data_IF_568324949743
#
_entry.id   IF_568324949743
#
_cell.length_a   1.000
_cell.length_b   1.000
_cell.length_c   1.000
_cell.angle_alpha   90.00
_cell.angle_beta   90.00
_cell.angle_gamma   90.00
#
_symmetry.space_group_name_H-M   'P 1'
#
loop_
_entity.id
_entity.type
_entity.pdbx_description
1 polymer ?
#
# COMPACT_ATOMS: atom_id res chain seq x y z
N UNK A 1 40.20 -11.83 -13.52
CA UNK A 1 38.53 -11.69 -12.39
C UNK A 1 37.74 -11.34 -13.67
N UNK A 2 37.48 -10.40 -14.28
CA UNK A 2 37.19 -9.47 -14.95
C UNK A 2 36.26 -10.29 -16.26
N UNK A 3 36.79 -11.46 -16.79
CA UNK A 3 36.47 -12.29 -17.08
C UNK A 3 35.47 -13.26 -16.76
N UNK A 4 35.84 -13.33 -15.30
CA UNK A 4 34.72 -14.58 -14.99
C UNK A 4 33.19 -13.60 -14.59
N UNK A 5 33.13 -12.48 -14.26
CA UNK A 5 31.72 -11.61 -14.27
C UNK A 5 30.64 -11.81 -15.56
N UNK A 6 31.53 -11.39 -16.63
CA UNK A 6 31.57 -11.57 -17.69
C UNK A 6 30.89 -13.21 -17.94
N UNK A 7 31.28 -13.85 -17.89
CA UNK A 7 30.30 -15.36 -18.17
C UNK A 7 29.55 -15.87 -16.96
N UNK A 8 29.38 -15.49 -16.35
CA UNK A 8 28.17 -15.44 -14.63
C UNK A 8 26.90 -14.40 -14.80
N UNK A 9 27.45 -13.44 -15.24
CA UNK A 9 26.37 -12.35 -15.19
C UNK A 9 25.67 -12.74 -16.68
N UNK A 10 26.26 -13.33 -17.68
CA UNK A 10 25.88 -13.24 -18.87
C UNK A 10 24.34 -14.60 -18.80
N UNK A 11 24.69 -15.05 -17.93
CA UNK A 11 23.43 -16.76 -17.73
C UNK A 11 22.00 -15.87 -17.98
N UNK A 12 21.64 -14.55 -18.88
CA UNK A 12 20.06 -14.07 -19.20
C UNK A 12 20.45 -12.84 -19.07
N UNK A 13 21.00 -12.04 -19.32
CA UNK A 13 21.41 -10.80 -19.47
C UNK A 13 22.28 -10.10 -20.51
N UNK A 14 22.44 -9.45 -21.91
CA UNK A 14 23.00 -9.18 -22.97
C UNK A 14 23.62 -8.01 -22.46
N UNK A 15 24.46 -8.15 -21.74
CA UNK A 15 25.18 -6.81 -20.76
C UNK A 15 26.42 -6.53 -21.88
N UNK A 16 26.74 -5.33 -22.39
CA UNK A 16 27.68 -5.41 -22.96
C UNK A 16 29.11 -5.26 -23.06
N UNK A 17 30.23 -5.42 -23.04
CA UNK A 17 31.69 -5.12 -22.25
C UNK A 17 31.78 -3.42 -22.26
N UNK A 18 31.41 -2.65 -22.72
CA UNK A 18 31.18 -0.78 -22.34
C UNK A 18 30.27 -0.71 -20.95
N UNK A 19 28.71 -1.67 -21.06
CA UNK A 19 27.76 -1.38 -19.94
C UNK A 19 28.75 -1.66 -18.81
N UNK A 20 29.19 -3.00 -18.72
CA UNK A 20 29.88 -3.34 -17.68
C UNK A 20 31.20 -2.85 -17.16
N UNK A 21 32.10 -2.32 -18.04
CA UNK A 21 33.09 -1.27 -17.61
C UNK A 21 32.69 0.14 -16.82
N UNK A 22 31.38 0.12 -17.38
CA UNK A 22 31.28 1.49 -16.65
C UNK A 22 30.45 1.50 -15.52
N UNK A 23 30.09 0.05 -15.19
CA UNK A 23 28.82 0.05 -14.21
C UNK A 23 30.42 -0.11 -12.93
N UNK A 24 31.44 -1.37 -13.58
CA UNK A 24 32.79 -1.54 -12.03
C UNK A 24 33.34 0.06 -11.74
N UNK A 25 33.38 1.15 -12.69
CA UNK A 25 33.94 2.23 -12.56
C UNK A 25 33.03 2.81 -11.53
N UNK A 26 31.86 3.22 -11.83
CA UNK A 26 30.80 3.45 -10.99
C UNK A 26 30.81 2.69 -9.59
N UNK A 27 30.68 1.64 -9.17
CA UNK A 27 30.63 0.89 -8.52
C UNK A 27 31.60 1.23 -7.32
N UNK A 28 33.12 1.29 -7.99
CA UNK A 28 34.64 1.34 -7.10
C UNK A 28 34.66 2.58 -6.77
N UNK A 29 33.91 3.96 -7.61
CA UNK A 29 33.88 4.81 -7.35
C UNK A 29 35.66 5.73 -7.48
N UNK A 30 36.50 5.04 -7.68
CA UNK A 30 37.71 5.66 -7.60
C UNK A 30 38.69 6.47 -8.90
N UNK A 31 38.57 7.55 -8.73
CA UNK A 31 39.55 8.22 -9.37
C UNK A 31 40.94 8.67 -10.13
N UNK A 32 41.52 7.68 -9.28
CA UNK A 32 42.54 7.48 -9.50
C UNK A 32 42.63 5.72 -11.02
N UNK A 33 41.82 5.57 -10.65
CA UNK A 33 41.21 3.91 -11.72
C UNK A 33 40.33 4.37 -12.70
N UNK A 34 39.71 5.71 -12.95
CA UNK A 34 39.14 5.36 -14.34
C UNK A 34 39.82 5.90 -15.19
N UNK A 35 40.91 5.99 -15.46
CA UNK A 35 41.42 6.37 -16.79
C UNK A 35 42.38 4.95 -17.23
N UNK A 36 42.46 3.54 -16.73
CA UNK A 36 42.47 2.61 -17.02
C UNK A 36 41.19 1.72 -16.70
N UNK A 37 41.51 0.33 -17.56
CA UNK A 37 40.64 -0.50 -17.56
C UNK A 37 40.37 -1.00 -16.11
N UNK A 38 39.22 -1.00 -15.73
CA UNK A 38 38.79 -1.31 -14.43
C UNK A 38 38.25 -3.01 -14.04
N UNK A 39 38.98 -3.13 -13.01
CA UNK A 39 38.81 -4.61 -11.93
C UNK A 39 38.69 -4.50 -10.78
N UNK A 40 38.61 -5.72 -10.21
CA UNK A 40 38.55 -5.35 -8.64
C UNK A 40 39.69 -6.72 -8.10
N UNK A 41 40.15 -6.13 -6.80
CA UNK A 41 40.88 -7.05 -6.22
C UNK A 41 39.91 -8.10 -6.22
N UNK A 42 40.79 -9.39 -5.16
CA UNK A 42 39.55 -10.44 -4.48
C UNK A 42 38.74 -9.78 -3.08
N UNK A 43 39.31 -9.06 -2.73
CA UNK A 43 38.48 -8.26 -1.60
C UNK A 43 37.79 -7.15 -2.10
N UNK A 44 37.68 -6.91 -3.10
CA UNK A 44 36.42 -5.79 -3.40
C UNK A 44 35.38 -6.69 -4.01
N UNK A 45 36.07 -8.06 -5.06
CA UNK A 45 34.85 -8.59 -5.31
C UNK A 45 33.52 -9.33 -4.21
N UNK A 46 34.82 -9.33 -3.34
CA UNK A 46 33.96 -10.11 -2.11
C UNK A 46 32.79 -9.29 -1.61
N UNK A 47 33.52 -8.29 -1.56
CA UNK A 47 32.72 -6.59 -1.36
C UNK A 47 31.22 -6.91 -1.96
N UNK A 48 31.95 -6.59 -3.24
CA UNK A 48 30.73 -6.69 -4.17
C UNK A 48 29.46 -7.29 -4.05
N UNK A 49 30.06 -9.15 -3.73
CA UNK A 49 29.21 -10.17 -3.59
C UNK A 49 27.98 -9.96 -2.87
N UNK A 50 28.11 -9.18 -2.10
CA UNK A 50 27.63 -8.69 -0.34
C UNK A 50 26.91 -7.57 -0.35
N UNK A 51 27.24 -7.14 -1.50
CA UNK A 51 27.08 -5.32 -1.54
C UNK A 51 24.79 -5.68 -1.93
N UNK A 52 24.37 -4.50 -2.13
CA UNK A 52 23.39 -4.10 -2.23
C UNK A 52 23.15 -4.40 -4.37
N UNK A 53 23.91 -4.10 -4.70
CA UNK A 53 24.63 -3.59 -6.05
C UNK A 53 24.29 -5.18 -6.62
N UNK A 54 24.70 -5.91 -5.66
CA UNK A 54 24.36 -7.88 -6.15
C UNK A 54 23.25 -8.18 -5.83
N UNK A 55 22.53 -7.59 -4.78
CA UNK A 55 21.19 -8.18 -4.55
C UNK A 55 20.35 -8.97 -5.62
N UNK A 56 20.07 -10.17 -5.08
CA UNK A 56 19.09 -10.96 -6.04
C UNK A 56 17.85 -10.02 -6.64
N UNK A 57 17.24 -9.37 -5.40
CA UNK A 57 16.47 -8.18 -5.78
C UNK A 57 16.46 -7.19 -6.68
N UNK A 58 15.90 -6.48 -7.50
CA UNK A 58 16.13 -5.87 -8.52
C UNK A 58 15.14 -4.61 -7.78
N UNK A 59 15.92 -3.63 -6.88
CA UNK A 59 14.95 -2.80 -6.36
C UNK A 59 14.51 -1.95 -7.20
N UNK A 60 14.78 -1.60 -8.96
CA UNK A 60 14.29 -0.77 -9.74
C UNK A 60 13.27 -1.14 -10.30
N UNK A 61 13.16 -2.13 -10.56
CA UNK A 61 12.07 -3.00 -11.01
C UNK A 61 10.60 -3.71 -10.18
N UNK A 62 11.45 -3.53 -8.76
CA UNK A 62 10.18 -4.22 -7.83
C UNK A 62 9.23 -2.50 -7.66
N UNK A 63 9.82 -1.38 -7.91
CA UNK A 63 9.16 -0.18 -8.03
C UNK A 63 8.30 0.21 -9.00
N UNK A 64 8.66 -0.52 -10.65
CA UNK A 64 7.34 -0.76 -11.08
C UNK A 64 6.33 -1.59 -11.69
N UNK A 65 5.24 -1.06 -11.45
CA UNK A 65 4.27 -2.09 -11.26
C UNK A 65 4.66 -2.89 -13.44
N UNK A 66 4.43 -3.64 -12.84
CA UNK A 66 4.90 -4.92 -14.28
C UNK A 66 3.73 -5.84 -14.43
N UNK A 67 2.67 -5.88 -14.01
CA UNK A 67 1.31 -6.88 -13.73
C UNK A 67 0.65 -6.14 -14.73
N UNK A 68 -0.36 -6.74 -15.61
CA UNK A 68 -1.57 -6.00 -16.08
C UNK A 68 -2.78 -5.45 -15.32
N UNK A 69 -2.99 -4.13 -15.25
CA UNK A 69 -3.80 -3.61 -14.26
C UNK A 69 -4.97 -3.35 -15.08
N UNK A 70 -5.43 -3.79 -16.26
CA UNK A 70 -6.85 -3.52 -16.80
C UNK A 70 -7.80 -5.07 -16.47
N UNK A 71 -7.36 -5.58 -15.81
CA UNK A 71 -8.20 -7.08 -15.36
C UNK A 71 -8.92 -6.80 -14.83
N UNK A 72 -10.26 -7.59 -13.92
CA UNK A 72 -11.19 -7.00 -12.94
C UNK A 72 -10.58 -7.20 -11.75
N UNK A 73 -11.24 -6.03 -10.97
CA UNK A 73 -10.72 -5.91 -9.60
C UNK A 73 -10.58 -7.37 -9.07
N UNK A 74 -11.49 -8.55 -9.06
CA UNK A 74 -11.49 -10.15 -8.57
C UNK A 74 -10.54 -10.72 -9.17
N UNK A 75 -9.61 -10.31 -9.80
CA UNK A 75 -8.08 -10.93 -10.61
C UNK A 75 -6.57 -10.65 -9.72
N UNK A 76 -6.69 -9.54 -8.74
CA UNK A 76 -5.78 -9.61 -7.86
C UNK A 76 -6.04 -10.11 -6.49
N UNK A 77 -4.71 -9.92 -5.95
CA UNK A 77 -4.64 -10.38 -4.21
C UNK A 77 -4.33 -9.08 -3.95
N UNK A 78 -5.29 -8.45 -3.11
CA UNK A 78 -4.99 -7.31 -2.17
C UNK A 78 -4.58 -7.32 -1.05
N UNK A 79 -3.11 -6.44 -0.84
CA UNK A 79 -2.93 -6.24 0.66
C UNK A 79 -3.65 -5.60 1.26
N UNK A 80 -4.24 -6.35 2.49
CA UNK A 80 -5.23 -6.15 3.34
C UNK A 80 -4.89 -5.93 4.83
N UNK A 81 -5.45 -5.43 5.78
CA UNK A 81 -4.99 -5.51 7.62
C UNK A 81 -6.58 -5.63 7.86
N UNK A 82 -6.41 -6.43 8.89
CA UNK A 82 -7.37 -6.73 9.70
C UNK A 82 -7.42 -5.81 10.82
N UNK A 83 -8.58 -5.22 11.56
CA UNK A 83 -8.39 -4.44 12.74
C UNK A 83 -7.49 -3.61 12.41
N UNK A 84 -7.66 -3.33 11.48
CA UNK A 84 -5.61 -2.06 11.72
C UNK A 84 -5.85 -0.86 12.57
N UNK A 85 -6.81 -0.28 13.20
CA UNK A 85 -6.97 0.16 14.26
C UNK A 85 -6.18 -0.05 15.56
N UNK A 86 -5.59 -1.38 15.92
CA UNK A 86 -4.93 -1.89 17.04
C UNK A 86 -3.36 -1.84 16.81
N UNK A 87 -2.97 -1.40 18.07
CA UNK A 87 -1.45 -1.53 17.56
C UNK A 87 -0.76 -2.93 18.43
N UNK A 88 -1.77 -3.96 19.02
CA UNK A 88 -1.18 -4.89 19.56
C UNK A 88 -2.33 -5.92 19.36
N UNK A 89 -2.52 -6.33 21.21
CA UNK A 89 -3.42 -7.77 21.07
C UNK A 89 -4.82 -6.97 20.92
N UNK A 90 -5.80 -8.07 20.67
CA UNK A 90 -7.37 -8.09 20.47
C UNK A 90 -7.88 -7.50 21.55
N UNK A 91 -7.39 -7.22 23.18
CA UNK A 91 -8.09 -7.08 23.97
C UNK A 91 -8.07 -6.16 24.98
N UNK A 92 -7.18 -5.44 24.89
CA UNK A 92 -6.20 -4.08 25.66
C UNK A 92 -5.62 -3.86 25.17
N UNK A 93 -4.94 -4.16 23.96
CA UNK A 93 -4.00 -3.14 23.25
C UNK A 93 -4.81 -1.50 22.97
N UNK A 94 -3.77 -0.46 22.83
CA UNK A 94 -4.32 0.88 22.09
C UNK A 94 -4.73 0.49 20.66
N UNK A 95 -5.61 1.61 20.39
CA UNK A 95 -6.07 1.98 19.17
C UNK A 95 -5.26 3.10 18.54
N UNK A 96 -4.65 3.70 17.46
CA UNK A 96 -4.00 4.54 16.96
C UNK A 96 -4.53 4.68 15.72
N UNK A 97 -4.42 6.01 15.14
CA UNK A 97 -4.93 6.37 14.11
C UNK A 97 -3.35 6.06 13.13
N UNK A 98 -2.00 6.39 13.50
CA UNK A 98 -0.86 5.71 13.21
C UNK A 98 -0.65 4.88 12.90
N UNK A 99 -1.39 3.55 13.17
CA UNK A 99 -1.21 2.45 12.72
C UNK A 99 -2.21 2.85 10.94
N UNK A 100 -3.22 2.97 10.92
CA UNK A 100 -3.88 3.31 9.24
C UNK A 100 -2.61 3.97 8.60
N UNK A 101 -1.73 4.91 8.54
CA UNK A 101 -0.99 5.08 7.86
C UNK A 101 0.28 4.45 8.09
N UNK A 102 0.68 4.30 8.68
CA UNK A 102 1.68 3.15 8.57
C UNK A 102 1.55 2.09 7.73
N UNK A 103 0.21 1.23 7.75
CA UNK A 103 -0.25 0.00 7.33
C UNK A 103 -0.06 0.21 5.22
N UNK A 104 -0.79 1.98 5.40
CA UNK A 104 -0.99 2.09 3.53
C UNK A 104 0.41 2.88 3.37
N UNK A 105 1.26 3.26 3.80
CA UNK A 105 2.47 3.93 4.05
C UNK A 105 3.39 2.23 3.26
N UNK A 106 2.89 0.78 4.15
CA UNK A 106 3.66 -0.33 3.40
C UNK A 106 2.77 -1.15 2.21
N UNK A 107 1.89 -0.03 1.61
CA UNK A 107 1.05 -0.74 0.45
C UNK A 107 0.02 -1.20 0.69
N UNK A 108 -0.21 -1.30 2.01
CA UNK A 108 -1.81 -1.97 2.21
C UNK A 108 -2.83 -1.25 1.51
N UNK A 109 -3.97 -1.79 0.84
CA UNK A 109 -4.74 -1.65 0.08
C UNK A 109 -6.19 -1.91 0.70
N UNK A 110 -6.72 -2.79 1.62
CA UNK A 110 -7.69 -2.55 2.73
C UNK A 110 -7.64 -2.75 4.25
N UNK A 111 -8.54 -1.88 4.37
CA UNK A 111 -8.26 -1.42 5.61
C UNK A 111 -9.40 -1.65 6.25
N UNK A 112 -9.16 -1.95 7.87
CA UNK A 112 -10.38 -1.77 8.36
C UNK A 112 -10.91 -1.26 9.47
N UNK A 113 -12.35 -0.97 9.85
CA UNK A 113 -12.84 0.38 10.75
C UNK A 113 -14.04 -0.11 11.73
N UNK A 114 -13.88 -0.65 12.57
CA UNK A 114 -14.75 -1.07 13.78
C UNK A 114 -15.95 -0.01 14.25
N UNK A 115 -16.98 0.23 13.64
CA UNK A 115 -17.37 1.51 14.09
C UNK A 115 -18.73 1.69 14.76
N UNK A 116 -18.73 2.44 16.06
CA UNK A 116 -19.59 2.12 16.93
C UNK A 116 -19.62 3.60 17.63
N UNK A 117 -21.05 3.74 18.29
CA UNK A 117 -21.38 4.87 18.50
C UNK A 117 -20.48 5.63 19.52
N UNK A 118 -20.24 7.12 19.40
CA UNK A 118 -19.44 7.89 20.33
C UNK A 118 -20.23 8.87 20.75
N UNK A 119 -19.52 9.62 21.52
CA UNK A 119 -20.31 10.53 22.88
C UNK A 119 -20.63 11.60 21.34
N UNK A 120 -21.70 12.93 21.77
CA UNK A 120 -22.03 14.02 20.72
C UNK A 120 -22.16 13.72 19.18
N UNK A 121 -22.73 12.70 19.13
CA UNK A 121 -23.21 12.01 18.03
C UNK A 121 -21.81 11.55 16.48
N UNK A 122 -20.87 11.61 17.58
CA UNK A 122 -19.53 11.32 17.02
C UNK A 122 -19.02 10.06 16.45
N UNK A 123 -18.76 9.20 15.31
CA UNK A 123 -18.59 7.83 16.22
C UNK A 123 -17.45 7.76 16.44
N UNK A 124 -17.10 6.32 16.87
CA UNK A 124 -15.51 6.40 17.38
C UNK A 124 -15.14 4.98 17.06
N UNK A 125 -14.07 4.20 16.79
CA UNK A 125 -13.11 3.40 16.40
C UNK A 125 -12.59 1.87 17.81
N UNK A 126 -12.59 0.82 17.82
CA UNK A 126 -12.23 0.10 18.62
C UNK A 126 -12.82 -1.30 18.61
N UNK A 127 -12.58 -2.03 18.90
CA UNK A 127 -12.71 -3.44 19.17
C UNK A 127 -13.88 -3.81 20.41
N UNK A 128 -15.12 -3.86 19.48
CA UNK A 128 -16.55 -3.89 20.83
C UNK A 128 -16.26 -4.89 21.68
N UNK A 129 -16.56 -4.18 23.24
CA UNK A 129 -17.09 -5.26 24.22
C UNK A 129 -15.64 -5.85 25.00
N UNK A 130 -14.45 -5.24 24.59
CA UNK A 130 -12.58 -5.02 24.37
C UNK A 130 -12.66 -4.06 25.67
N UNK A 131 -11.04 -3.61 26.12
CA UNK A 131 -10.56 -2.44 27.23
C UNK A 131 -9.64 -1.81 26.47
N UNK A 132 -9.90 -2.17 24.61
CA UNK A 132 -9.17 -1.47 23.82
C UNK A 132 -9.35 0.21 23.70
N UNK A 133 -8.44 0.70 23.45
CA UNK A 133 -8.51 2.44 23.40
C UNK A 133 -9.29 3.04 22.24
N UNK A 134 -10.06 3.87 22.40
CA UNK A 134 -11.09 4.29 21.41
C UNK A 134 -10.31 5.59 20.35
N UNK A 135 -10.46 5.56 19.41
CA UNK A 135 -10.15 6.92 18.40
C UNK A 135 -11.28 7.09 17.94
N UNK A 136 -11.21 8.74 17.74
CA UNK A 136 -11.92 8.83 16.41
C UNK A 136 -12.51 8.92 15.55
N UNK A 137 -13.33 8.30 14.36
CA UNK A 137 -13.91 8.17 13.68
C UNK A 137 -13.23 9.34 12.24
N UNK A 138 -13.55 10.16 12.43
CA UNK A 138 -13.21 11.79 11.68
C UNK A 138 -11.76 11.36 11.36
N UNK A 139 -10.84 11.29 12.37
CA UNK A 139 -9.05 11.57 12.56
C UNK A 139 -9.12 10.27 11.83
N UNK A 140 -9.28 9.23 11.77
CA UNK A 140 -9.14 8.02 11.07
C UNK A 140 -9.00 8.45 9.41
N UNK A 141 -10.32 8.77 9.18
CA UNK A 141 -10.58 8.95 7.66
C UNK A 141 -10.16 10.13 7.13
N UNK A 142 -9.88 11.29 7.67
CA UNK A 142 -8.54 12.05 7.93
C UNK A 142 -7.27 11.79 7.43
N UNK A 143 -6.91 10.84 8.37
CA UNK A 143 -5.43 10.17 8.13
C UNK A 143 -5.33 8.99 6.50
N UNK A 144 -6.26 8.55 6.41
CA UNK A 144 -6.38 7.92 5.22
C UNK A 144 -6.72 8.93 4.24
N UNK A 145 -7.76 10.22 3.68
CA UNK A 145 -7.45 11.19 3.00
C UNK A 145 -6.38 11.50 2.90
N UNK A 146 -5.04 11.50 3.51
CA UNK A 146 -3.88 12.12 3.22
C UNK A 146 -2.80 11.37 2.69
N UNK A 147 -3.13 10.15 3.15
CA UNK A 147 -1.77 8.84 3.25
C UNK A 147 -2.32 7.91 2.63
N UNK A 148 -3.69 7.50 1.70
CA UNK A 148 -3.98 6.70 1.06
C UNK A 148 -3.36 6.77 -0.35
N UNK A 149 -2.82 7.55 -0.89
CA UNK A 149 -2.27 7.43 -2.12
C UNK A 149 -0.77 7.37 -2.16
N UNK A 150 0.08 7.92 -1.03
CA UNK A 150 1.32 8.32 -0.93
C UNK A 150 2.48 7.23 -1.73
N UNK A 151 2.44 6.10 -1.66
CA UNK A 151 2.99 5.04 -2.21
C UNK A 151 2.68 3.69 -3.37
N UNK A 152 1.39 4.06 -3.48
CA UNK A 152 0.54 3.42 -4.87
C UNK A 152 -0.85 4.37 -4.91
N UNK A 153 -1.15 4.06 -6.45
CA UNK A 153 -2.11 5.28 -7.13
C UNK A 153 -3.42 4.73 -6.73
N UNK A 154 -3.55 3.04 -6.68
CA UNK A 154 -4.79 1.86 -6.69
C UNK A 154 -5.83 2.12 -5.33
N UNK A 155 -6.48 2.02 -5.70
CA UNK A 155 -7.44 2.08 -4.94
C UNK A 155 -7.73 1.41 -3.32
N UNK A 156 -7.94 2.00 -2.50
CA UNK A 156 -8.29 1.63 -1.17
C UNK A 156 -9.23 1.35 -0.69
N UNK A 157 -9.88 0.26 -0.22
CA UNK A 157 -11.03 -0.40 0.43
C UNK A 157 -10.96 -0.03 1.77
N UNK A 158 -12.08 0.97 2.37
CA UNK A 158 -12.36 0.93 3.69
C UNK A 158 -13.67 -0.11 3.92
N UNK A 159 -12.81 -1.38 4.74
CA UNK A 159 -13.71 -2.50 4.96
C UNK A 159 -14.84 -1.80 6.95
N UNK A 160 -16.04 -1.25 6.51
CA UNK A 160 -16.67 -1.07 7.69
C UNK A 160 -17.56 -2.12 8.72
N UNK A 161 -16.74 -2.08 10.02
CA UNK A 161 -17.87 -2.78 10.33
C UNK A 161 -18.13 -2.14 11.68
N UNK A 162 -19.83 -2.09 10.75
CA UNK A 162 -20.91 -0.68 11.52
C UNK A 162 -21.55 -1.86 12.75
N UNK A 163 -21.72 -1.02 13.89
CA UNK A 163 -22.25 -1.24 14.81
C UNK A 163 -22.74 0.24 15.73
N UNK A 164 -22.78 1.28 14.71
CA UNK A 164 -23.73 2.92 15.15
C UNK A 164 -25.01 2.86 15.08
N UNK A 165 -25.66 3.27 15.56
CA UNK A 165 -27.36 3.59 15.21
C UNK A 165 -27.30 4.27 14.05
N UNK A 166 -28.44 4.75 14.07
CA UNK A 166 -28.98 5.09 12.23
C UNK A 166 -28.44 6.69 12.30
N UNK A 167 -28.60 7.78 13.68
CA UNK A 167 -28.16 8.67 13.51
C UNK A 167 -26.45 9.40 13.48
N UNK A 168 -25.63 8.26 14.15
CA UNK A 168 -24.70 7.98 13.76
C UNK A 168 -24.11 7.32 12.50
N UNK A 169 -24.78 6.53 11.99
CA UNK A 169 -24.38 5.92 10.61
C UNK A 169 -25.00 7.17 9.50
N UNK A 170 -25.60 7.78 9.49
CA UNK A 170 -25.64 9.21 8.41
C UNK A 170 -24.75 10.28 9.02
N UNK A 171 -24.06 10.17 10.54
CA UNK A 171 -22.48 11.61 10.29
C UNK A 171 -21.49 10.63 9.55
N UNK A 172 -21.36 9.13 9.76
CA UNK A 172 -20.35 8.33 9.26
C UNK A 172 -20.82 8.64 7.60
N UNK A 173 -21.75 8.98 7.14
CA UNK A 173 -22.22 8.72 5.44
C UNK A 173 -21.87 10.67 5.22
N UNK A 174 -22.27 11.01 6.28
CA UNK A 174 -22.22 12.84 5.98
C UNK A 174 -20.30 13.06 5.99
N UNK A 175 -19.42 12.56 6.75
CA UNK A 175 -18.38 12.74 6.83
C UNK A 175 -17.38 11.83 5.57
N UNK A 176 -17.81 10.74 5.25
CA UNK A 176 -17.32 10.12 4.59
C UNK A 176 -17.09 10.83 3.15
N UNK A 177 -18.35 11.74 2.90
CA UNK A 177 -18.41 12.44 1.89
C UNK A 177 -17.70 13.72 2.22
N UNK A 178 -17.81 14.35 3.24
CA UNK A 178 -17.21 15.98 2.76
C UNK A 178 -15.50 15.27 3.00
N UNK A 179 -15.38 14.50 3.33
CA UNK A 179 -13.41 14.43 3.98
C UNK A 179 -12.94 13.80 2.38
N UNK A 180 -13.67 12.83 1.99
CA UNK A 180 -13.20 12.30 0.85
C UNK A 180 -13.52 12.46 -0.79
N UNK A 181 -14.74 13.84 -0.58
CA UNK A 181 -14.91 14.11 -1.66
C UNK A 181 -14.86 13.25 -3.00
N UNK A 182 -14.02 13.92 -4.42
CA UNK A 182 -14.56 12.78 -5.12
C UNK A 182 -13.29 11.61 -5.33
N UNK A 183 -12.89 11.79 -4.24
CA UNK A 183 -11.85 10.18 -4.17
C UNK A 183 -13.16 9.51 -3.60
N UNK A 184 -14.25 9.52 -3.05
CA UNK A 184 -14.71 8.68 -2.55
C UNK A 184 -15.84 8.07 -3.76
N UNK A 185 -15.70 6.43 -4.11
CA UNK A 185 -16.82 6.40 -5.25
C UNK A 185 -18.37 5.73 -4.67
N UNK A 186 -18.95 6.74 -5.12
CA UNK A 186 -20.15 7.03 -4.78
C UNK A 186 -21.24 6.15 -5.98
N UNK A 187 -20.45 6.01 -7.10
CA UNK A 187 -21.00 5.19 -8.38
C UNK A 187 -21.02 4.13 -8.96
N UNK A 188 -21.28 3.08 -9.68
CA UNK A 188 -20.43 2.28 -10.55
C UNK A 188 -19.92 3.06 -11.54
N UNK A 189 -18.58 2.49 -11.66
CA UNK A 189 -17.68 3.19 -12.86
C UNK A 189 -18.43 2.63 -14.17
N UNK A 190 -19.35 1.71 -14.38
CA UNK A 190 -19.89 1.82 -15.31
C UNK A 190 -21.17 0.75 -15.32
N UNK A 191 -22.37 1.39 -15.32
CA UNK A 191 -23.63 0.75 -14.64
C UNK A 191 -23.96 -0.60 -15.90
N UNK A 192 -23.77 -0.80 -16.44
CA UNK A 192 -23.81 -2.15 -17.65
C UNK A 192 -22.65 -3.00 -17.56
N UNK A 193 -21.68 -3.01 -16.60
CA UNK A 193 -20.70 -4.01 -16.54
C UNK A 193 -21.17 -4.85 -15.71
N UNK A 194 -21.17 -6.31 -16.35
CA UNK A 194 -21.03 -7.24 -16.21
C UNK A 194 -20.15 -7.94 -14.84
N UNK A 195 -18.85 -7.43 -14.68
CA UNK A 195 -17.38 -7.43 -14.21
C UNK A 195 -17.22 -6.73 -13.07
N UNK A 196 -16.20 -6.95 -12.38
CA UNK A 196 -15.84 -5.66 -11.62
C UNK A 196 -14.91 -4.47 -12.15
N UNK A 197 -14.81 -3.20 -12.09
CA UNK A 197 -13.70 -2.29 -12.73
C UNK A 197 -12.36 -2.47 -12.71
N UNK A 198 -11.48 -2.31 -13.35
CA UNK A 198 -10.13 -2.61 -13.06
C UNK A 198 -9.26 -2.23 -11.91
N UNK A 199 -8.20 -2.31 -11.49
CA UNK A 199 -7.42 -0.81 -10.85
C UNK A 199 -6.94 0.04 -11.30
N UNK A 200 -6.64 -0.03 -12.63
CA UNK A 200 -6.62 1.35 -13.56
C UNK A 200 -7.96 2.35 -13.58
N UNK A 201 -8.99 1.62 -13.64
CA UNK A 201 -10.60 2.37 -13.45
C UNK A 201 -10.62 2.82 -12.20
N UNK A 202 -9.79 2.45 -11.22
CA UNK A 202 -10.58 2.47 -9.85
C UNK A 202 -9.11 3.56 -9.33
N UNK A 203 -8.43 4.08 -10.29
CA UNK A 203 -7.51 5.04 -9.42
C UNK A 203 -7.50 6.27 -8.72
N UNK A 204 -6.98 5.97 -7.95
CA UNK A 204 -7.21 7.72 -6.58
C UNK A 204 -8.87 7.30 -5.98
N UNK A 205 -9.32 6.46 -6.22
CA UNK A 205 -11.06 5.63 -5.60
C UNK A 205 -10.77 5.33 -3.65
N UNK A 206 -11.63 5.86 -3.02
CA UNK A 206 -12.03 5.51 -2.23
C UNK A 206 -12.77 4.29 -1.88
N UNK A 207 -13.00 3.08 -1.98
CA UNK A 207 -14.10 2.27 -1.82
C UNK A 207 -14.69 1.69 -0.56
N UNK A 208 -16.23 2.19 -0.27
CA UNK A 208 -16.85 1.79 0.97
C UNK A 208 -17.07 0.38 0.86
N UNK A 209 -16.91 -1.11 1.59
CA UNK A 209 -17.51 -2.16 1.85
C UNK A 209 -18.06 -2.21 3.40
N UNK A 210 -19.31 -2.42 3.29
CA UNK A 210 -20.26 -2.40 4.38
C UNK A 210 -20.56 -3.77 4.49
N UNK A 211 -20.31 -4.70 5.75
CA UNK A 211 -21.49 -5.55 6.04
C UNK A 211 -22.80 -4.82 6.52
N UNK A 212 -24.00 -5.26 5.28
CA UNK A 212 -24.85 -4.83 5.24
C UNK A 212 -25.69 -5.74 6.23
N UNK A 213 -26.49 -5.47 7.49
CA UNK A 213 -27.45 -5.65 8.17
C UNK A 213 -28.94 -5.13 7.41
N UNK A 214 -29.90 -6.40 7.15
CA UNK A 214 -30.99 -6.17 5.93
C UNK A 214 -31.92 -5.24 6.16
N UNK A 215 -31.70 -4.20 7.19
CA UNK A 215 -32.43 -2.81 7.50
C UNK A 215 -32.18 -1.58 7.29
N UNK A 216 -31.09 -1.89 6.49
CA UNK A 216 -30.96 -0.04 6.42
C UNK A 216 -30.11 0.07 4.87
N UNK A 217 -30.55 0.85 4.04
CA UNK A 217 -29.50 1.04 3.12
C UNK A 217 -28.87 2.39 2.87
N UNK A 218 -27.44 1.90 3.17
CA UNK A 218 -26.36 3.14 3.02
C UNK A 218 -26.52 3.83 2.04
N UNK A 219 -26.91 4.61 2.18
CA UNK A 219 -27.03 5.53 0.84
C UNK A 219 -25.85 6.24 1.00
N UNK A 220 -24.78 6.23 0.55
CA UNK A 220 -23.56 6.75 0.37
C UNK A 220 -23.59 7.25 -1.09
#
# INVERSE_FOLDING_TARGET
MVLFTLQAASEGTATSALQLEEYVKRYLDDPLRQAVEPYFTAQEFLEYLFSRENSIFNEAKEKEVHMNMDLPFSNYWIASSHNTYLTGDQFSSDSSVESYIQVLRKGCRCVELDCWDGPDGIPVIYHGHTLTSKIKFLDVIRAVRDHAFDVSEYAVILSIENHCNIAQQRTMATLLKETFGEMLLTQPVDPNAMELPSPNQLKRKIIIKVSTILYTEFYV
#
